data_IF_432238870633
#
_entry.id   IF_432238870633
#
_cell.length_a   1.000
_cell.length_b   1.000
_cell.length_c   1.000
_cell.angle_alpha   90.00
_cell.angle_beta   90.00
_cell.angle_gamma   90.00
#
_symmetry.space_group_name_H-M   'P 1'
#
loop_
_entity.id
_entity.type
_entity.pdbx_description
1 polymer ?
#
# COMPACT_ATOMS: atom_id res chain seq x y z
N UNK A 1 25.61 14.30 -48.00
CA UNK A 1 24.91 13.91 -46.66
C UNK A 1 24.38 12.16 -46.77
N UNK A 2 25.37 11.40 -46.76
CA UNK A 2 25.13 9.88 -46.48
C UNK A 2 25.91 8.87 -45.39
N UNK A 3 26.22 9.84 -43.95
CA UNK A 3 26.01 9.30 -42.94
C UNK A 3 24.93 8.68 -41.66
N UNK A 4 24.17 9.02 -42.47
CA UNK A 4 22.59 8.97 -41.40
C UNK A 4 22.53 7.16 -41.42
N UNK A 5 22.43 6.64 -43.05
CA UNK A 5 22.04 5.15 -43.05
C UNK A 5 22.93 4.26 -42.51
N UNK A 6 24.83 4.46 -42.29
CA UNK A 6 25.50 3.78 -42.04
C UNK A 6 25.80 3.81 -40.15
N UNK A 7 25.11 4.66 -40.17
CA UNK A 7 24.88 4.62 -38.39
C UNK A 7 23.27 3.84 -38.22
N UNK A 8 22.43 3.92 -38.66
CA UNK A 8 21.12 3.51 -38.39
C UNK A 8 21.26 1.77 -38.28
N UNK A 9 21.96 1.46 -39.73
CA UNK A 9 22.09 -0.18 -39.47
C UNK A 9 23.14 -0.89 -38.39
N UNK A 10 23.67 0.40 -37.97
CA UNK A 10 24.88 -0.48 -36.48
C UNK A 10 23.91 0.02 -35.45
N UNK A 11 23.12 0.72 -35.13
CA UNK A 11 22.33 0.70 -34.24
C UNK A 11 21.37 -0.10 -34.08
N UNK A 12 20.49 -0.94 -35.51
CA UNK A 12 19.22 -1.35 -35.06
C UNK A 12 19.83 -3.09 -34.50
N UNK A 13 20.43 -3.40 -34.61
CA UNK A 13 21.71 -5.00 -33.96
C UNK A 13 21.37 -4.50 -32.40
N UNK A 14 22.04 -3.50 -31.95
CA UNK A 14 22.38 -3.30 -30.21
C UNK A 14 20.97 -2.88 -29.65
N UNK A 15 20.08 -1.72 -30.54
CA UNK A 15 18.93 -1.91 -29.61
C UNK A 15 17.95 -2.55 -30.01
N UNK A 16 17.70 -3.89 -30.57
CA UNK A 16 16.88 -5.01 -30.71
C UNK A 16 17.28 -5.54 -29.87
N UNK A 17 18.44 -5.71 -29.56
CA UNK A 17 19.31 -6.93 -27.83
C UNK A 17 18.64 -6.22 -27.00
N UNK A 18 18.86 -4.52 -26.87
CA UNK A 18 18.77 -3.79 -25.38
C UNK A 18 17.13 -3.84 -25.04
N UNK A 19 15.99 -3.82 -25.99
CA UNK A 19 14.77 -4.17 -26.16
C UNK A 19 14.02 -5.62 -25.64
N UNK A 20 14.94 -6.70 -26.60
CA UNK A 20 14.62 -7.86 -25.96
C UNK A 20 14.85 -8.66 -24.80
N UNK A 21 16.03 -7.99 -24.35
CA UNK A 21 16.20 -8.06 -22.72
C UNK A 21 15.84 -7.59 -21.99
N UNK A 22 15.63 -6.07 -21.96
CA UNK A 22 14.81 -5.75 -21.16
C UNK A 22 13.31 -5.67 -21.31
N UNK A 23 12.25 -6.21 -22.43
CA UNK A 23 11.17 -7.15 -22.17
C UNK A 23 11.36 -8.17 -21.60
N UNK A 24 12.54 -8.98 -21.57
CA UNK A 24 12.45 -10.43 -20.72
C UNK A 24 12.79 -10.18 -19.52
N UNK A 25 13.53 -9.62 -19.09
CA UNK A 25 13.53 -9.23 -17.59
C UNK A 25 12.53 -8.51 -17.03
N UNK A 26 11.75 -7.55 -17.62
CA UNK A 26 10.46 -7.25 -16.80
C UNK A 26 9.30 -8.20 -16.83
N UNK A 27 9.17 -9.26 -18.16
CA UNK A 27 8.56 -10.38 -18.05
C UNK A 27 8.51 -11.45 -16.90
N UNK A 28 9.71 -11.62 -16.75
CA UNK A 28 10.31 -12.77 -15.87
C UNK A 28 10.16 -12.07 -14.58
N UNK A 29 10.70 -11.23 -14.35
CA UNK A 29 11.41 -10.54 -13.07
C UNK A 29 10.19 -9.65 -12.43
N UNK A 30 9.30 -9.12 -13.13
CA UNK A 30 8.20 -8.14 -12.20
C UNK A 30 6.73 -8.75 -13.21
N UNK A 31 6.66 -8.90 -14.39
CA UNK A 31 4.79 -9.37 -14.41
C UNK A 31 4.53 -10.72 -14.11
N UNK A 32 5.56 -11.78 -13.86
CA UNK A 32 5.26 -13.46 -13.46
C UNK A 32 5.14 -12.97 -12.04
N UNK A 33 6.13 -12.21 -10.53
CA UNK A 33 5.71 -12.55 -9.52
C UNK A 33 4.42 -11.67 -9.26
N UNK A 34 4.42 -10.31 -10.34
CA UNK A 34 3.33 -9.68 -9.78
C UNK A 34 1.53 -9.97 -9.76
N UNK A 35 1.65 -11.17 -11.13
CA UNK A 35 0.66 -11.77 -11.37
C UNK A 35 0.07 -12.81 -10.53
N UNK A 36 1.48 -13.51 -10.10
CA UNK A 36 1.25 -14.54 -8.67
C UNK A 36 1.11 -13.53 -7.66
N UNK A 37 1.37 -12.70 -6.97
CA UNK A 37 1.43 -12.12 -5.79
C UNK A 37 -0.59 -11.34 -5.82
N UNK A 38 -0.91 -11.24 -7.57
CA UNK A 38 -2.52 -10.73 -7.78
C UNK A 38 -3.48 -11.55 -7.31
N UNK A 39 -3.09 -12.67 -7.82
CA UNK A 39 -3.79 -14.44 -7.89
C UNK A 39 -3.85 -15.04 -6.58
N UNK A 40 -2.77 -14.81 -5.71
CA UNK A 40 -2.71 -15.24 -4.40
C UNK A 40 -3.18 -14.07 -3.21
N UNK A 41 -3.26 -13.06 -3.74
CA UNK A 41 -3.37 -12.01 -2.82
C UNK A 41 -3.91 -12.31 -1.38
N UNK A 42 -5.89 -12.98 -2.22
CA UNK A 42 -6.41 -13.11 -1.13
C UNK A 42 -5.92 -13.86 -0.09
N UNK A 43 -5.12 -14.96 -0.64
CA UNK A 43 -4.40 -15.64 0.47
C UNK A 43 -2.89 -16.15 0.99
N UNK A 44 -2.79 -15.07 0.57
CA UNK A 44 -1.55 -14.17 0.92
C UNK A 44 -2.18 -13.54 2.44
N UNK A 45 -3.12 -12.33 2.21
CA UNK A 45 -4.32 -11.85 2.78
C UNK A 45 -4.17 -12.87 4.45
N UNK A 46 -4.89 -13.53 4.10
CA UNK A 46 -5.15 -14.60 5.03
C UNK A 46 -4.57 -14.93 5.95
N UNK A 47 -3.23 -15.21 5.79
CA UNK A 47 -2.29 -15.71 6.52
C UNK A 47 -0.96 -14.80 7.04
N UNK A 48 -1.49 -13.19 6.60
CA UNK A 48 -0.93 -12.58 7.16
C UNK A 48 -2.27 -11.98 8.63
N UNK A 49 -3.24 -12.17 8.75
CA UNK A 49 -4.04 -12.08 9.46
C UNK A 49 -3.63 -12.50 10.75
N UNK A 50 -3.13 -14.03 11.03
CA UNK A 50 -2.54 -14.54 11.69
C UNK A 50 -1.50 -13.96 12.63
N UNK A 51 -0.82 -13.48 12.06
CA UNK A 51 0.25 -12.62 12.27
C UNK A 51 -0.02 -11.28 13.16
N UNK A 52 -0.86 -10.58 12.54
CA UNK A 52 -1.26 -9.40 13.28
C UNK A 52 -2.08 -9.79 14.72
N UNK A 53 -2.67 -10.92 15.13
CA UNK A 53 -3.09 -11.73 16.23
C UNK A 53 -1.92 -12.37 17.86
N UNK A 54 -0.79 -12.68 16.52
CA UNK A 54 0.66 -12.71 17.10
C UNK A 54 1.27 -11.93 17.47
N UNK A 55 1.31 -10.45 16.86
CA UNK A 55 1.90 -9.09 16.74
C UNK A 55 1.23 -8.78 18.27
N UNK A 56 -0.65 -8.64 18.51
CA UNK A 56 -0.66 -8.11 19.24
C UNK A 56 -0.40 -8.58 20.62
N UNK A 57 -0.47 -9.78 20.64
CA UNK A 57 0.00 -10.85 21.86
C UNK A 57 0.89 -10.07 22.50
N UNK A 58 2.05 -10.26 21.32
CA UNK A 58 3.34 -9.94 21.92
C UNK A 58 3.04 -8.61 22.71
N UNK A 59 2.97 -7.81 21.89
CA UNK A 59 3.01 -6.10 22.50
C UNK A 59 2.64 -6.36 23.63
N UNK A 60 1.01 -7.34 23.66
CA UNK A 60 0.87 -7.03 25.46
C UNK A 60 1.67 -7.78 26.57
N UNK A 61 2.81 -8.70 25.98
CA UNK A 61 3.54 -9.39 26.79
C UNK A 61 4.33 -7.83 27.27
N UNK A 62 4.47 -7.28 26.66
CA UNK A 62 6.18 -6.27 26.74
C UNK A 62 5.73 -5.15 27.12
N UNK A 63 4.38 -4.46 27.39
CA UNK A 63 3.58 -3.59 27.27
C UNK A 63 2.94 -3.46 29.18
N UNK A 64 3.30 -1.84 29.63
CA UNK A 64 3.55 -1.66 30.95
C UNK A 64 2.61 -2.92 31.67
N UNK A 65 0.73 -2.89 31.86
CA UNK A 65 0.36 -3.97 32.41
C UNK A 65 1.17 -5.48 32.53
N UNK A 66 1.61 -5.96 31.70
CA UNK A 66 2.36 -7.37 31.70
C UNK A 66 3.19 -7.92 32.94
N UNK A 67 3.66 -6.62 34.13
CA UNK A 67 4.16 -7.52 35.29
C UNK A 67 5.57 -7.81 35.14
N UNK A 68 5.96 -8.03 33.41
CA UNK A 68 7.50 -8.84 33.17
C UNK A 68 8.76 -7.90 33.13
N UNK A 69 8.03 -6.32 33.58
CA UNK A 69 9.15 -5.32 32.76
C UNK A 69 9.44 -5.15 31.40
N UNK A 70 8.36 -5.09 30.30
CA UNK A 70 8.58 -5.14 28.94
C UNK A 70 8.84 -3.40 29.08
N UNK A 71 9.85 -3.42 27.66
CA UNK A 71 10.24 -1.97 27.79
C UNK A 71 9.59 -0.97 27.13
N UNK A 72 8.36 -1.28 26.50
CA UNK A 72 7.55 -0.35 25.73
C UNK A 72 6.65 0.73 26.75
N UNK A 73 6.61 1.74 26.36
CA UNK A 73 5.95 2.61 27.28
C UNK A 73 3.81 2.18 27.16
N UNK A 74 3.28 3.28 27.55
CA UNK A 74 1.66 3.05 27.73
C UNK A 74 1.67 3.16 26.53
N UNK A 75 1.94 4.66 25.76
CA UNK A 75 1.78 5.55 24.51
C UNK A 75 1.99 4.47 22.95
N UNK A 76 3.72 3.83 23.56
CA UNK A 76 3.71 2.72 22.20
C UNK A 76 2.91 1.54 22.20
N UNK A 77 2.56 0.70 23.32
CA UNK A 77 1.65 -0.29 23.11
C UNK A 77 -0.04 0.87 22.79
N UNK A 78 -0.33 1.52 23.12
CA UNK A 78 -1.39 2.32 22.45
C UNK A 78 -1.19 2.61 21.17
N UNK A 79 -0.22 2.95 20.75
CA UNK A 79 0.17 3.02 18.96
C UNK A 79 0.09 1.84 18.36
N UNK A 80 0.86 1.32 18.71
CA UNK A 80 0.74 -0.12 17.99
C UNK A 80 -0.21 -1.27 17.78
N UNK A 81 -1.19 -1.23 19.31
CA UNK A 81 -1.97 -1.65 19.04
C UNK A 81 -3.03 -0.79 18.35
N UNK A 82 -3.42 -0.02 17.93
CA UNK A 82 -4.49 1.05 17.73
C UNK A 82 -3.63 0.85 16.01
N UNK A 83 -2.37 0.83 15.69
CA UNK A 83 -2.16 0.29 14.17
C UNK A 83 -2.69 -1.03 13.77
N UNK A 84 -2.53 -2.02 14.44
CA UNK A 84 -2.93 -3.63 14.33
C UNK A 84 -3.91 -3.11 14.53
N UNK A 85 -5.15 -2.83 15.30
CA UNK A 85 -6.82 -2.66 15.57
C UNK A 85 -7.01 -2.33 14.32
N UNK A 86 -6.16 -0.65 13.07
CA UNK A 86 -6.81 -0.60 12.38
C UNK A 86 -6.61 -1.10 11.06
N UNK A 87 -5.94 -1.90 10.50
CA UNK A 87 -5.76 -3.01 9.83
C UNK A 87 -7.18 -3.99 10.02
N UNK A 88 -8.12 -3.78 10.98
CA UNK A 88 -9.41 -4.87 10.90
C UNK A 88 -10.31 -4.16 10.50
N UNK A 89 -10.03 -2.32 10.92
CA UNK A 89 -11.26 -1.86 11.15
C UNK A 89 -11.89 -1.64 9.67
N UNK A 90 -13.39 -1.85 9.49
CA UNK A 90 -14.14 -1.42 8.37
C UNK A 90 -14.55 -0.92 8.22
N UNK A 91 -14.59 -0.10 6.48
CA UNK A 91 -15.20 1.16 6.19
C UNK A 91 -16.14 1.65 7.21
N UNK A 92 -17.65 0.79 7.52
CA UNK A 92 -18.23 0.79 8.20
C UNK A 92 -18.35 1.80 9.98
N UNK A 93 -16.60 1.30 10.55
CA UNK A 93 -16.62 1.59 11.58
C UNK A 93 -16.20 2.60 11.72
N UNK A 94 -15.70 3.27 10.28
CA UNK A 94 -14.87 4.95 10.50
C UNK A 94 -15.28 5.56 9.69
N UNK A 95 -16.15 5.30 9.04
CA UNK A 95 -17.29 6.28 8.49
C UNK A 95 -17.89 7.34 9.23
N UNK A 96 -18.35 8.31 9.06
CA UNK A 96 -19.19 9.13 9.49
C UNK A 96 -20.63 8.66 8.58
N UNK A 97 -21.86 8.54 9.49
CA UNK A 97 -23.32 8.25 8.79
C UNK A 97 -23.60 9.40 7.94
N UNK A 98 -24.43 9.28 7.06
CA UNK A 98 -24.95 9.96 6.14
C UNK A 98 -25.96 11.05 6.89
N UNK A 99 -26.67 10.63 8.13
CA UNK A 99 -27.42 11.41 8.40
C UNK A 99 -26.47 12.65 9.69
N UNK A 100 -25.41 12.17 9.52
CA UNK A 100 -24.31 13.23 10.30
C UNK A 100 -23.57 13.82 9.53
N UNK A 101 -23.57 13.90 8.09
CA UNK A 101 -23.16 14.48 7.35
C UNK A 101 -23.53 15.59 6.84
N UNK A 102 -22.48 16.67 6.67
CA UNK A 102 -23.07 18.16 6.79
C UNK A 102 -22.66 18.52 4.87
N UNK A 103 -23.88 18.69 4.08
CA UNK A 103 -24.08 18.04 2.74
C UNK A 103 -24.87 19.39 2.28
N UNK A 104 -24.08 20.63 1.02
CA UNK A 104 -24.25 21.32 0.27
C UNK A 104 -25.33 21.29 -0.55
N UNK A 105 -26.66 21.75 -0.80
CA UNK A 105 -27.04 21.80 -2.17
C UNK A 105 -26.07 21.78 -3.20
N UNK A 106 -26.41 21.54 -4.47
CA UNK A 106 -25.81 21.69 -5.97
C UNK A 106 -26.12 23.21 -6.47
N UNK A 107 -27.29 23.63 -5.94
CA UNK A 107 -27.58 25.17 -6.27
C UNK A 107 -27.08 26.01 -5.70
N UNK A 108 -26.71 25.70 -4.15
CA UNK A 108 -25.89 27.08 -3.38
C UNK A 108 -24.83 27.71 -4.01
N UNK A 109 -25.40 29.19 -3.88
CA UNK A 109 -24.46 30.29 -4.60
C UNK A 109 -23.47 30.02 -3.28
N UNK A 110 -21.81 30.40 -4.03
CA UNK A 110 -21.04 30.75 -3.08
C UNK A 110 -20.73 31.97 -3.27
N UNK A 111 -21.46 32.89 -2.32
CA UNK A 111 -21.37 34.75 -1.75
C UNK A 111 -19.96 34.78 -1.45
N UNK A 112 -19.32 34.83 -2.33
CA UNK A 112 -17.60 35.65 -1.94
C UNK A 112 -18.10 37.35 -2.34
N UNK A 113 -18.75 37.71 -0.66
CA UNK A 113 -18.53 38.78 -0.61
C UNK A 113 -19.69 39.17 1.03
N UNK A 114 -18.97 39.21 1.83
CA UNK A 114 -19.88 39.58 3.30
C UNK A 114 -18.59 39.60 4.41
N UNK A 115 -17.84 40.78 5.00
CA UNK A 115 -17.44 41.17 5.45
C UNK A 115 -17.03 40.72 6.82
#
# INVERSE_FOLDING_TARGET
>A
MEALPIYLDKIFHPVFAVILSVTFVLAFGEVTPQAICARYDLAVGANFVWLEGKLKALVSIHGPEAGKGGELTHDETTIISGALDLTEKTTQEAMTPIESTFSLDVNSKLDCLSL
#
